data_IF_506879507847
#
_entry.id   IF_506879507847
#
_cell.length_a   1.000
_cell.length_b   1.000
_cell.length_c   1.000
_cell.angle_alpha   90.00
_cell.angle_beta   90.00
_cell.angle_gamma   90.00
#
_symmetry.space_group_name_H-M   'P 1'
#
loop_
_entity.id
_entity.type
_entity.pdbx_description
1 polymer ?
#
# COMPACT_ATOMS: atom_id res chain seq x y z
N UNK A 1 0.41 -0.15 -22.61
CA UNK A 1 0.89 -0.93 -21.59
C UNK A 1 2.31 -0.07 -20.72
N UNK A 2 1.33 0.33 -19.26
CA UNK A 2 2.06 0.88 -18.42
C UNK A 2 3.47 1.16 -18.29
N UNK A 3 4.26 0.53 -18.79
CA UNK A 3 6.03 0.26 -18.89
C UNK A 3 6.33 -0.53 -17.42
N UNK A 4 5.62 -1.06 -16.80
CA UNK A 4 6.29 -1.86 -15.77
C UNK A 4 5.31 -2.99 -15.77
N UNK A 5 5.50 -4.37 -15.37
CA UNK A 5 4.46 -5.14 -14.58
C UNK A 5 4.61 -5.78 -13.63
N UNK A 6 3.22 -6.32 -13.26
CA UNK A 6 2.48 -6.40 -11.68
C UNK A 6 2.54 -7.75 -11.99
N UNK A 7 2.03 -8.33 -10.12
CA UNK A 7 1.56 -9.44 -9.97
C UNK A 7 0.45 -8.99 -8.83
N UNK A 8 -0.37 -10.21 -8.44
CA UNK A 8 -1.16 -10.08 -7.58
C UNK A 8 -0.79 -11.53 -6.59
N UNK A 9 -0.77 -11.65 -5.11
CA UNK A 9 -0.39 -12.20 -4.26
C UNK A 9 -1.38 -12.14 -3.25
N UNK A 10 -1.67 -13.47 -2.56
CA UNK A 10 -2.07 -13.50 -1.10
C UNK A 10 -0.90 -13.69 -0.51
N UNK A 11 -1.26 -12.46 0.87
CA UNK A 11 -0.52 -12.60 1.87
C UNK A 11 -1.10 -12.94 3.73
N UNK A 12 -0.41 -13.69 4.63
CA UNK A 12 -0.97 -14.09 5.17
C UNK A 12 -0.13 -12.56 6.33
N UNK A 13 -1.49 -12.80 7.06
CA UNK A 13 -1.23 -11.50 7.90
C UNK A 13 -2.30 -12.03 9.09
N UNK A 14 -0.52 -12.04 10.48
CA UNK A 14 -0.92 -12.55 12.12
C UNK A 14 -1.72 -12.06 12.65
N UNK A 15 -2.96 -12.51 12.88
CA UNK A 15 -4.25 -11.99 13.42
C UNK A 15 -5.48 -11.18 13.05
N UNK A 16 -5.54 -11.11 11.65
CA UNK A 16 -6.06 -11.01 10.58
C UNK A 16 -6.54 -11.70 9.50
N UNK A 17 -7.12 -11.81 8.64
CA UNK A 17 -7.68 -12.73 7.39
C UNK A 17 -6.38 -11.49 6.39
N UNK A 18 -6.18 -12.98 5.47
CA UNK A 18 -5.19 -12.60 4.41
C UNK A 18 -5.57 -11.57 3.61
N UNK A 19 -4.32 -10.64 2.92
CA UNK A 19 -4.74 -9.81 2.06
C UNK A 19 -4.28 -10.35 0.61
N UNK A 20 -5.29 -9.76 -0.73
CA UNK A 20 -4.65 -10.20 -1.27
C UNK A 20 -4.22 -8.73 -2.03
N UNK A 21 -2.80 -9.03 -2.94
CA UNK A 21 -2.27 -7.54 -2.92
C UNK A 21 -1.66 -7.70 -4.64
N UNK A 22 -2.33 -6.14 -4.86
CA UNK A 22 -1.66 -6.00 -5.96
C UNK A 22 0.10 -5.53 -5.76
N UNK A 23 1.09 -5.82 -6.63
CA UNK A 23 2.38 -5.08 -6.49
C UNK A 23 3.16 -5.37 -7.66
N UNK A 24 4.30 -4.25 -7.28
CA UNK A 24 5.29 -4.47 -8.78
C UNK A 24 5.33 -6.05 -8.84
N UNK A 25 5.98 -6.67 -10.01
CA UNK A 25 6.62 -7.87 -10.07
C UNK A 25 7.46 -8.35 -9.65
N UNK A 26 8.82 -6.92 -9.48
CA UNK A 26 10.21 -7.37 -9.18
C UNK A 26 10.52 -5.74 -8.65
N UNK A 27 11.97 -5.86 -8.52
CA UNK A 27 12.81 -4.34 -7.98
C UNK A 27 13.07 -3.83 -9.26
N UNK A 28 13.58 -4.73 -10.46
CA UNK A 28 14.14 -3.79 -11.72
C UNK A 28 13.39 -3.56 -12.79
N UNK A 29 12.11 -2.58 -12.19
CA UNK A 29 11.61 -2.11 -12.67
C UNK A 29 11.44 -0.50 -12.73
N UNK A 30 11.23 0.19 -13.97
CA UNK A 30 11.29 1.71 -13.93
C UNK A 30 10.58 2.32 -14.83
N UNK A 31 9.26 3.19 -14.50
CA UNK A 31 8.66 3.25 -15.49
C UNK A 31 8.22 4.95 -15.34
N UNK A 32 8.66 6.04 -15.89
CA UNK A 32 8.49 7.23 -15.51
C UNK A 32 8.26 7.97 -16.89
N UNK A 33 7.61 7.84 -17.98
CA UNK A 33 8.07 8.44 -18.99
C UNK A 33 7.32 10.09 -18.89
N UNK A 34 6.36 10.70 -18.34
CA UNK A 34 6.04 12.09 -17.86
C UNK A 34 6.52 12.74 -16.98
N UNK A 35 7.43 11.69 -16.35
CA UNK A 35 8.80 12.83 -15.36
C UNK A 35 8.11 12.77 -14.25
N UNK A 36 6.66 12.34 -13.83
CA UNK A 36 6.38 12.66 -12.44
C UNK A 36 6.75 11.92 -11.61
N UNK A 37 7.52 11.60 -11.33
CA UNK A 37 8.20 10.95 -10.23
C UNK A 37 10.08 11.34 -10.00
N UNK A 38 10.60 11.82 -11.31
CA UNK A 38 11.85 12.25 -11.28
C UNK A 38 11.35 13.83 -10.76
N UNK A 39 9.86 14.31 -10.84
CA UNK A 39 9.72 16.17 -10.66
C UNK A 39 9.08 15.65 -8.79
N UNK A 40 9.40 14.69 -8.31
CA UNK A 40 9.40 14.33 -6.93
C UNK A 40 10.46 13.75 -5.87
N UNK A 41 11.46 14.23 -7.16
CA UNK A 41 13.16 13.40 -6.44
C UNK A 41 13.12 12.28 -6.41
N UNK A 42 12.07 11.22 -6.92
CA UNK A 42 12.13 9.89 -7.14
C UNK A 42 13.35 9.22 -8.04
N UNK A 43 14.28 8.87 -7.39
CA UNK A 43 15.07 8.30 -8.76
C UNK A 43 14.54 6.57 -9.24
N UNK A 44 15.32 6.46 -10.28
CA UNK A 44 15.17 5.39 -10.50
C UNK A 44 15.64 4.21 -10.09
N UNK A 45 16.60 4.45 -8.80
CA UNK A 45 16.73 2.99 -8.08
C UNK A 45 15.51 3.45 -6.45
N UNK A 46 15.02 4.64 -6.50
CA UNK A 46 13.87 4.39 -5.36
C UNK A 46 12.54 4.06 -6.11
N UNK A 47 12.45 4.18 -7.04
CA UNK A 47 10.59 4.16 -8.40
C UNK A 47 10.30 2.73 -7.91
N UNK A 48 10.90 1.69 -7.69
CA UNK A 48 10.22 0.45 -7.61
C UNK A 48 9.79 -0.14 -6.15
N UNK A 49 10.35 0.61 -5.28
CA UNK A 49 10.15 1.03 -3.40
C UNK A 49 8.56 0.70 -3.17
N UNK A 50 8.20 1.71 -3.66
CA UNK A 50 7.09 1.57 -3.39
C UNK A 50 6.21 0.59 -3.57
N UNK A 51 5.64 -0.26 -4.58
CA UNK A 51 5.26 -1.64 -5.18
C UNK A 51 5.86 -2.89 -4.56
N UNK A 52 6.83 -2.56 -3.58
CA UNK A 52 7.12 -4.08 -3.66
C UNK A 52 6.32 -4.28 -1.61
N UNK A 53 6.06 -5.65 -1.70
CA UNK A 53 5.94 -6.23 -0.08
C UNK A 53 6.86 -6.45 0.81
N UNK A 54 7.26 -5.25 1.60
CA UNK A 54 8.59 -5.10 2.95
C UNK A 54 8.37 -6.11 4.09
N UNK A 55 9.03 -7.08 4.68
CA UNK A 55 8.60 -7.77 6.06
C UNK A 55 8.27 -6.68 7.27
N UNK A 56 9.02 -5.61 7.13
CA UNK A 56 8.47 -4.71 8.44
C UNK A 56 7.04 -4.11 7.59
N UNK A 57 6.65 -4.26 6.40
CA UNK A 57 5.05 -3.93 6.30
C UNK A 57 4.16 -4.67 6.71
N UNK A 58 4.39 -6.11 7.10
CA UNK A 58 4.00 -7.33 6.89
C UNK A 58 3.84 -7.43 8.56
N UNK A 59 5.02 -6.83 9.33
CA UNK A 59 5.33 -6.95 10.69
C UNK A 59 4.13 -6.14 11.32
N UNK A 60 4.37 -4.44 10.77
CA UNK A 60 3.28 -3.49 10.79
C UNK A 60 1.38 -3.81 10.64
N UNK A 61 1.29 -4.57 9.83
CA UNK A 61 -0.14 -5.07 9.60
C UNK A 61 -0.45 -6.04 10.51
N UNK A 62 0.35 -7.19 10.91
CA UNK A 62 -0.09 -8.11 12.34
C UNK A 62 0.48 -7.55 13.43
N UNK A 63 1.02 -6.39 13.65
CA UNK A 63 0.37 -5.45 14.82
C UNK A 63 -0.73 -4.70 14.85
N UNK A 64 -1.39 -4.05 13.94
CA UNK A 64 -2.56 -3.30 13.15
C UNK A 64 -3.39 -4.16 13.78
N UNK A 65 -3.47 -5.93 13.38
CA UNK A 65 -4.54 -6.57 13.65
C UNK A 65 -4.78 -6.87 14.88
N UNK A 66 -4.08 -6.88 16.00
CA UNK A 66 -4.45 -6.95 17.12
C UNK A 66 -4.36 -5.85 17.97
N UNK A 67 -3.59 -4.34 17.90
CA UNK A 67 -3.96 -2.94 18.76
C UNK A 67 -5.43 -3.08 18.42
N UNK A 68 -5.40 -2.62 19.86
CA UNK A 68 -6.98 -2.09 20.31
C UNK A 68 -6.93 -0.93 19.34
N UNK A 69 -8.24 -0.03 18.48
CA UNK A 69 -9.11 0.51 17.91
C UNK A 69 -9.44 1.41 19.27
N UNK A 70 -9.18 2.84 18.90
CA UNK A 70 -10.47 3.57 19.65
C UNK A 70 -11.33 4.07 18.98
N UNK A 71 -12.59 4.66 19.83
CA UNK A 71 -13.78 4.94 19.23
C UNK A 71 -13.50 6.62 18.45
N UNK A 72 -13.81 6.76 17.67
CA UNK A 72 -13.28 8.39 17.28
C UNK A 72 -11.64 8.28 16.77
N UNK A 73 -10.45 7.72 17.28
CA UNK A 73 -9.33 7.41 16.76
C UNK A 73 -9.32 7.62 14.96
N UNK A 74 -8.56 8.75 14.30
CA UNK A 74 -8.12 8.84 13.38
C UNK A 74 -6.62 8.18 13.06
N UNK A 75 -6.17 7.76 11.64
CA UNK A 75 -5.08 7.20 11.68
C UNK A 75 -4.38 7.98 10.53
N UNK A 76 -3.11 7.81 10.50
CA UNK A 76 -2.18 8.72 9.35
C UNK A 76 -1.32 7.31 8.79
N UNK A 77 -1.02 6.68 8.24
CA UNK A 77 0.04 5.99 7.15
C UNK A 77 0.89 6.72 6.69
N UNK A 78 2.08 6.85 6.39
CA UNK A 78 2.68 7.69 5.88
C UNK A 78 3.88 6.94 5.16
N UNK A 79 3.86 6.78 3.98
CA UNK A 79 5.04 6.15 3.32
C UNK A 79 4.49 4.93 3.26
N UNK A 80 2.96 4.76 2.58
CA UNK A 80 2.23 3.54 3.08
C UNK A 80 2.47 2.27 1.62
N UNK A 81 3.30 2.63 0.71
CA UNK A 81 3.44 1.94 -0.12
C UNK A 81 2.24 1.19 -0.80
N UNK A 82 2.70 -0.13 -0.36
CA UNK A 82 0.99 -1.01 -0.49
C UNK A 82 -0.03 -0.80 0.24
N UNK A 83 0.19 -0.19 1.10
CA UNK A 83 -1.00 0.07 2.33
C UNK A 83 -0.94 -1.34 3.09
N UNK A 84 -0.51 -2.39 3.10
CA UNK A 84 -1.10 -3.45 4.32
C UNK A 84 -1.44 -2.81 5.65
N UNK A 85 -0.87 -2.13 6.52
CA UNK A 85 -1.22 -1.91 7.75
C UNK A 85 -2.95 -1.03 7.51
N UNK A 86 -2.89 0.36 6.54
CA UNK A 86 -4.33 1.14 6.92
C UNK A 86 -5.32 -0.52 6.11
N UNK A 87 -4.76 -1.01 4.81
CA UNK A 87 -5.83 -1.98 5.03
C UNK A 87 -6.25 -2.93 6.13
N UNK A 88 -5.84 -3.39 6.71
CA UNK A 88 -5.89 -3.87 8.21
C UNK A 88 -6.78 -3.30 8.56
N UNK A 89 -6.43 -1.87 9.59
CA UNK A 89 -7.14 -0.79 10.27
C UNK A 89 -8.36 -0.78 9.69
N UNK A 90 -8.61 -0.58 8.47
CA UNK A 90 -10.11 -0.36 7.65
C UNK A 90 -10.88 -0.85 7.51
N UNK A 91 -10.15 -2.53 7.00
CA UNK A 91 -11.52 -3.37 7.16
C UNK A 91 -11.74 -3.41 8.76
N UNK A 92 -11.28 -3.34 9.95
CA UNK A 92 -11.84 -3.26 11.28
C UNK A 92 -12.11 -2.43 11.56
N UNK A 93 -12.77 -1.24 10.50
CA UNK A 93 -13.67 0.04 10.76
C UNK A 93 -13.06 1.09 11.58
N UNK A 94 -11.40 1.21 11.38
CA UNK A 94 -10.79 2.87 11.57
C UNK A 94 -10.91 3.60 11.10
N UNK A 95 -11.11 4.75 10.92
CA UNK A 95 -10.88 6.11 10.27
C UNK A 95 -9.62 6.11 9.63
N UNK A 96 -9.13 5.52 8.39
CA UNK A 96 -7.93 5.87 7.79
C UNK A 96 -7.30 6.75 6.51
N UNK A 97 -6.38 7.44 6.71
CA UNK A 97 -5.50 7.83 5.85
C UNK A 97 -4.56 7.54 5.41
N UNK A 98 -4.61 6.55 4.10
CA UNK A 98 -2.82 6.67 3.73
C UNK A 98 -2.41 7.38 2.80
N UNK A 99 -1.12 7.36 2.74
CA UNK A 99 -0.12 8.59 2.00
C UNK A 99 1.23 8.39 1.68
N UNK A 100 1.17 8.58 0.52
CA UNK A 100 2.94 7.79 0.02
C UNK A 100 3.28 9.11 -1.02
N UNK A 101 4.70 8.99 -1.42
CA UNK A 101 4.85 10.16 -2.06
C UNK A 101 5.15 9.95 -3.94
N UNK A 102 5.24 8.51 -4.08
CA UNK A 102 5.26 7.87 -5.13
C UNK A 102 3.64 7.98 -5.87
N UNK A 103 3.78 8.43 -7.10
CA UNK A 103 2.67 8.97 -7.83
C UNK A 103 1.58 8.05 -7.98
N UNK A 104 2.22 6.81 -8.64
CA UNK A 104 1.50 5.55 -8.42
C UNK A 104 0.44 4.67 -7.50
N UNK A 105 1.51 4.99 -6.60
CA UNK A 105 0.59 4.73 -5.19
C UNK A 105 -0.61 4.73 -4.31
N UNK A 106 -1.18 5.55 -4.71
CA UNK A 106 -2.79 5.85 -4.68
C UNK A 106 -3.87 5.06 -5.84
N UNK A 107 -2.77 4.55 -7.09
CA UNK A 107 -3.62 3.89 -7.56
C UNK A 107 -3.60 1.92 -7.51
N UNK A 108 -2.57 1.77 -7.14
CA UNK A 108 -2.46 0.75 -5.99
C UNK A 108 -2.65 0.53 -4.84
N UNK A 109 -3.23 1.28 -4.37
CA UNK A 109 -4.29 1.33 -2.98
C UNK A 109 -5.30 0.91 -3.34
N UNK A 110 -6.43 1.59 -4.32
CA UNK A 110 -7.35 1.67 -4.92
C UNK A 110 -7.78 0.46 -5.48
N UNK A 111 -7.12 -0.34 -6.16
CA UNK A 111 -6.83 -1.48 -6.46
C UNK A 111 -6.91 -2.50 -5.32
N UNK A 112 -5.59 -2.75 -4.31
CA UNK A 112 -5.49 -3.46 -3.42
C UNK A 112 -7.04 -3.65 -2.37
N UNK A 113 -7.68 -2.33 -1.91
CA UNK A 113 -8.72 -1.99 -1.52
C UNK A 113 -10.24 -2.95 -2.01
N UNK A 114 -9.99 -2.93 -3.68
CA UNK A 114 -11.00 -3.42 -4.33
C UNK A 114 -10.83 -5.00 -4.61
N UNK A 115 -9.45 -5.57 -4.46
CA UNK A 115 -9.28 -7.14 -4.02
C UNK A 115 -9.12 -7.74 -2.82
N UNK A 116 -9.86 -6.64 -1.67
CA UNK A 116 -10.03 -6.82 -0.35
C UNK A 116 -11.19 -6.42 -0.09
N UNK A 117 -12.10 -6.31 -0.93
CA UNK A 117 -13.36 -6.14 -0.80
C UNK A 117 -14.22 -4.66 0.31
N UNK A 118 -12.86 -4.23 0.45
CA UNK A 118 -12.66 -2.99 1.09
C UNK A 118 -13.93 -1.55 0.22
N UNK A 119 -14.02 -0.43 0.95
CA UNK A 119 -14.66 0.25 0.26
C UNK A 119 -13.40 1.26 0.14
N UNK A 120 -13.77 2.59 -0.63
CA UNK A 120 -12.60 3.39 -0.94
C UNK A 120 -12.33 4.09 0.74
N UNK A 121 -10.81 4.11 0.81
CA UNK A 121 -10.04 4.76 1.74
C UNK A 121 -9.78 6.03 1.38
N UNK A 122 -9.48 7.02 2.35
CA UNK A 122 -8.76 8.65 1.95
C UNK A 122 -7.07 8.22 1.86
N UNK A 123 -6.61 8.86 0.90
CA UNK A 123 -5.50 9.14 0.53
C UNK A 123 -5.06 10.49 -0.08
N UNK A 124 -4.12 10.93 0.67
CA UNK A 124 -2.78 12.27 0.31
C UNK A 124 -1.74 12.05 -0.25
#
# INVERSE_FOLDING_TARGET
>A
MPGYAIKVQTLAIGGAADLKIRSLLDRDQFADAAGAANALGISSAQWPLFGQVWPSGLHLAATMAIRPLTAGERILEIGCGLALASLVCHRRGGEVTASDIHPLAGAFLLENLRLNELVPMRYC
#
